data_IF_445483485364
#
_entry.id   IF_445483485364
#
_cell.length_a   1.000
_cell.length_b   1.000
_cell.length_c   1.000
_cell.angle_alpha   90.00
_cell.angle_beta   90.00
_cell.angle_gamma   90.00
#
_symmetry.space_group_name_H-M   'P 1'
#
loop_
_entity.id
_entity.type
_entity.pdbx_description
1 polymer ?
#
# COMPACT_ATOMS: atom_id res chain seq x y z
N UNK A 1 19.60 -25.07 55.30
CA UNK A 1 20.19 -26.14 54.49
C UNK A 1 19.61 -25.57 52.74
N UNK A 2 19.46 -24.67 52.65
CA UNK A 2 18.36 -23.92 51.57
C UNK A 2 18.69 -23.12 50.13
N UNK A 3 20.38 -22.79 50.54
CA UNK A 3 20.91 -22.26 49.08
C UNK A 3 20.77 -22.33 48.05
N UNK A 4 20.59 -24.27 47.57
CA UNK A 4 20.92 -24.37 46.42
C UNK A 4 19.09 -24.41 45.22
N UNK A 5 18.06 -24.78 46.53
CA UNK A 5 16.73 -24.87 46.00
C UNK A 5 16.82 -23.09 45.42
N UNK A 6 17.05 -22.14 46.40
CA UNK A 6 16.79 -20.81 45.91
C UNK A 6 17.64 -20.56 44.78
N UNK A 7 18.63 -21.01 44.79
CA UNK A 7 19.43 -20.27 43.38
C UNK A 7 18.66 -20.90 42.14
N UNK A 8 18.23 -21.89 42.22
CA UNK A 8 17.58 -23.26 41.12
C UNK A 8 16.28 -22.27 40.92
N UNK A 9 15.75 -21.81 41.67
CA UNK A 9 14.27 -21.16 41.70
C UNK A 9 14.67 -19.66 40.87
N UNK A 10 15.74 -19.10 41.19
CA UNK A 10 15.63 -17.54 40.65
C UNK A 10 16.16 -17.75 39.23
N UNK A 11 17.02 -18.94 38.46
CA UNK A 11 17.62 -19.28 37.63
C UNK A 11 16.37 -19.61 36.55
N UNK A 12 15.28 -20.43 37.37
CA UNK A 12 13.74 -20.96 36.66
C UNK A 12 13.68 -18.94 36.08
N UNK A 13 12.61 -18.43 37.28
CA UNK A 13 12.17 -17.11 37.02
C UNK A 13 13.20 -16.11 36.30
N UNK A 14 14.47 -16.19 35.86
CA UNK A 14 14.96 -15.59 35.04
C UNK A 14 15.07 -15.86 34.03
N UNK A 15 14.98 -17.32 33.37
CA UNK A 15 14.56 -17.98 32.37
C UNK A 15 13.04 -17.90 31.68
N UNK A 16 12.63 -17.75 32.83
CA UNK A 16 10.81 -17.63 31.99
C UNK A 16 10.55 -15.91 31.90
N UNK A 17 11.42 -15.29 32.71
CA UNK A 17 11.15 -13.53 32.09
C UNK A 17 11.98 -13.44 30.88
N UNK A 18 13.30 -13.84 30.60
CA UNK A 18 13.45 -13.90 29.41
C UNK A 18 12.93 -14.50 28.12
N UNK A 19 12.08 -15.76 27.91
CA UNK A 19 11.34 -16.21 27.18
C UNK A 19 10.08 -15.54 27.22
N UNK A 20 9.33 -14.71 28.08
CA UNK A 20 8.72 -13.76 27.95
C UNK A 20 8.91 -12.46 27.05
N UNK A 21 10.38 -12.45 27.49
CA UNK A 21 10.27 -11.07 26.36
C UNK A 21 10.44 -11.30 25.41
N UNK A 22 10.76 -12.58 24.86
CA UNK A 22 11.10 -12.76 23.56
C UNK A 22 9.64 -13.33 22.89
N UNK A 23 8.81 -13.71 23.39
CA UNK A 23 7.37 -13.45 22.79
C UNK A 23 6.63 -12.26 22.70
N UNK A 24 7.12 -11.02 24.10
CA UNK A 24 6.52 -9.92 23.50
C UNK A 24 7.22 -9.23 22.71
N UNK A 25 8.17 -9.57 22.37
CA UNK A 25 9.38 -9.04 21.16
C UNK A 25 8.54 -9.20 19.84
N UNK A 26 8.89 -10.55 19.84
CA UNK A 26 8.18 -11.01 18.25
C UNK A 26 6.19 -10.55 18.08
N UNK A 27 5.79 -9.60 18.71
CA UNK A 27 5.00 -9.08 18.57
C UNK A 27 5.05 -8.00 18.20
N UNK A 28 6.60 -6.97 18.61
CA UNK A 28 7.16 -5.81 17.85
C UNK A 28 8.47 -6.49 16.87
N UNK A 29 7.59 -7.58 15.72
CA UNK A 29 8.35 -7.10 14.29
C UNK A 29 8.29 -5.66 13.73
N UNK A 30 9.32 -5.22 13.28
CA UNK A 30 9.20 -4.20 12.52
C UNK A 30 8.57 -4.56 11.65
N UNK A 31 7.46 -3.83 11.21
CA UNK A 31 6.56 -3.90 9.96
C UNK A 31 7.16 -3.36 8.97
N UNK A 32 7.68 -3.60 7.87
CA UNK A 32 8.78 -3.00 6.89
C UNK A 32 7.54 -2.17 6.41
N UNK A 33 6.69 -2.43 6.47
CA UNK A 33 5.64 -1.26 5.83
C UNK A 33 4.87 0.04 6.63
N UNK A 34 5.51 0.02 7.35
CA UNK A 34 5.60 1.10 8.30
C UNK A 34 6.29 2.22 8.55
N UNK A 35 6.68 3.22 7.95
CA UNK A 35 7.23 4.00 8.01
C UNK A 35 7.16 5.53 8.72
N UNK A 36 7.67 5.96 9.91
CA UNK A 36 7.83 6.83 10.73
C UNK A 36 8.08 8.15 9.84
N UNK A 37 8.04 9.46 10.01
CA UNK A 37 8.12 10.46 9.45
C UNK A 37 7.99 10.95 8.06
N UNK A 38 6.97 10.36 7.98
CA UNK A 38 6.63 10.01 5.94
C UNK A 38 5.16 10.15 5.83
N UNK A 39 4.66 10.62 5.09
CA UNK A 39 3.31 10.26 4.00
C UNK A 39 3.45 10.41 2.74
N UNK A 40 2.07 9.78 2.55
CA UNK A 40 1.39 9.74 1.13
C UNK A 40 0.78 10.74 0.97
N UNK A 41 0.86 12.18 0.06
CA UNK A 41 -0.09 12.70 -0.36
C UNK A 41 -0.90 12.65 -1.63
N UNK A 42 -2.08 13.71 -1.37
CA UNK A 42 -2.89 13.68 -2.62
C UNK A 42 -3.88 11.75 -2.87
N UNK A 43 -3.27 11.11 -2.31
CA UNK A 43 -3.92 9.77 -2.68
C UNK A 43 -4.81 9.32 -1.54
N UNK A 44 -5.19 10.29 -0.52
CA UNK A 44 -6.15 9.59 0.26
C UNK A 44 -7.87 10.01 0.08
N UNK A 45 -8.36 8.93 -0.06
CA UNK A 45 -9.66 8.70 -0.48
C UNK A 45 -11.16 8.80 1.17
N UNK A 46 -10.29 8.71 1.79
CA UNK A 46 -11.13 8.75 3.67
C UNK A 46 -10.20 9.00 4.65
N UNK A 47 -10.80 9.66 5.03
CA UNK A 47 -10.67 10.19 6.95
C UNK A 47 -11.43 9.43 7.85
N UNK A 48 -10.91 9.26 8.76
CA UNK A 48 -11.55 8.33 10.24
C UNK A 48 -11.06 9.03 11.61
N UNK A 49 -11.42 9.61 12.62
CA UNK A 49 -10.62 9.63 14.10
C UNK A 49 -10.74 8.05 14.40
N UNK A 50 -9.47 8.11 15.17
CA UNK A 50 -8.63 6.79 15.44
C UNK A 50 -7.98 7.19 16.48
N UNK A 51 -7.73 6.65 18.01
CA UNK A 51 -6.81 6.18 18.59
C UNK A 51 -5.71 6.13 18.81
N UNK A 52 -5.82 4.76 17.94
CA UNK A 52 -4.71 4.25 17.52
C UNK A 52 -4.49 3.81 15.82
N UNK A 53 -3.09 3.50 15.81
CA UNK A 53 -2.59 2.67 14.25
C UNK A 53 -3.55 1.86 13.54
N UNK A 54 -3.67 1.07 14.64
CA UNK A 54 -4.24 -0.89 14.53
C UNK A 54 -5.42 -0.21 13.77
N UNK A 55 -6.71 0.93 14.61
CA UNK A 55 -7.93 0.85 13.89
C UNK A 55 -7.80 1.59 12.30
N UNK A 56 -6.99 1.90 12.48
CA UNK A 56 -6.81 2.46 10.66
C UNK A 56 -6.69 1.26 9.64
N UNK A 57 -5.40 0.42 10.25
CA UNK A 57 -4.98 -0.91 9.56
C UNK A 57 -6.36 -1.85 9.11
N UNK A 58 -7.03 -1.61 10.55
CA UNK A 58 -8.73 -2.60 10.06
C UNK A 58 -9.44 -1.55 9.22
N UNK A 59 -9.44 -0.46 9.13
CA UNK A 59 -10.28 0.02 8.10
C UNK A 59 -10.00 0.20 6.96
N UNK A 60 -8.57 -0.08 6.85
CA UNK A 60 -7.82 -0.30 5.52
C UNK A 60 -8.50 -1.54 4.88
N UNK A 61 -8.21 -2.68 5.71
CA UNK A 61 -8.41 -4.09 5.19
C UNK A 61 -9.87 -4.16 4.97
N UNK A 62 -10.46 -3.52 5.41
CA UNK A 62 -12.20 -3.84 5.29
C UNK A 62 -12.80 -2.88 4.05
N UNK A 63 -11.65 -2.28 3.67
CA UNK A 63 -11.98 -1.56 2.01
C UNK A 63 -11.18 -2.02 1.31
N UNK A 64 -11.50 -2.39 0.05
CA UNK A 64 -10.35 -2.90 -0.83
C UNK A 64 -9.80 -2.04 -1.76
N UNK A 65 -10.18 -0.57 -1.71
CA UNK A 65 -9.23 0.25 -2.15
C UNK A 65 -8.08 0.92 -1.50
N UNK A 66 -8.05 0.24 -0.11
CA UNK A 66 -7.27 1.35 0.74
C UNK A 66 -5.99 0.00 0.48
N UNK A 67 -4.91 1.36 0.32
CA UNK A 67 -3.81 0.11 -0.29
C UNK A 67 -2.49 0.50 0.52
N UNK A 68 -2.71 1.73 1.58
CA UNK A 68 -1.66 2.61 2.86
C UNK A 68 -2.75 3.47 3.29
N UNK A 69 -2.51 3.87 4.64
CA UNK A 69 -2.82 5.16 5.32
C UNK A 69 -1.62 5.84 5.94
N UNK A 70 -2.41 6.70 5.54
CA UNK A 70 -1.55 7.72 7.31
C UNK A 70 -2.07 8.43 8.15
N UNK A 71 -1.35 7.99 9.21
CA UNK A 71 -1.61 7.87 10.47
C UNK A 71 -1.12 9.30 11.58
N UNK A 72 -1.94 10.33 11.31
CA UNK A 72 -1.44 11.65 11.94
C UNK A 72 -1.78 11.29 13.93
N UNK A 73 -0.11 11.53 14.63
CA UNK A 73 -0.43 11.45 15.84
C UNK A 73 -0.82 12.47 16.73
N UNK A 74 -0.54 13.40 16.62
CA UNK A 74 -1.53 14.81 17.21
C UNK A 74 -2.79 14.75 17.37
N UNK A 75 -3.35 14.06 16.18
CA UNK A 75 -4.53 14.85 15.80
C UNK A 75 -5.61 13.47 15.67
N UNK A 76 -4.75 12.04 16.26
CA UNK A 76 -5.42 10.53 16.13
C UNK A 76 -6.47 10.70 15.06
N UNK A 77 -5.92 10.89 14.07
CA UNK A 77 -6.50 10.99 12.65
C UNK A 77 -5.79 9.68 11.45
N UNK A 78 -7.01 9.04 10.77
CA UNK A 78 -6.10 8.25 10.21
C UNK A 78 -6.70 8.83 8.11
N UNK A 79 -5.69 8.72 7.51
CA UNK A 79 -5.95 9.05 6.25
C UNK A 79 -6.10 7.61 5.31
N UNK A 80 -7.01 7.63 4.79
CA UNK A 80 -6.76 5.79 3.81
C UNK A 80 -6.23 6.07 2.62
N UNK A 81 -5.58 5.49 1.98
CA UNK A 81 -5.18 6.19 0.56
C UNK A 81 -5.19 4.75 -0.44
N UNK A 82 -5.82 5.26 -1.61
CA UNK A 82 -5.72 4.55 -2.76
C UNK A 82 -4.79 4.30 -3.22
N UNK A 83 -3.34 4.32 -3.16
CA UNK A 83 -1.71 4.16 -3.74
C UNK A 83 -1.20 3.60 -2.57
N UNK A 84 -0.06 3.22 -2.92
CA UNK A 84 1.53 2.83 -2.04
C UNK A 84 2.48 3.96 -3.09
N UNK A 85 3.44 3.96 -1.89
CA UNK A 85 4.69 4.84 -2.13
C UNK A 85 5.44 4.31 -3.23
N UNK A 86 5.41 3.12 -3.81
CA UNK A 86 5.81 2.75 -4.85
C UNK A 86 4.90 3.10 -6.42
N UNK A 87 3.63 3.19 -6.10
CA UNK A 87 2.86 3.40 -7.31
C UNK A 87 3.08 4.46 -7.77
N UNK A 88 2.94 5.63 -5.92
CA UNK A 88 3.54 7.20 -6.58
C UNK A 88 4.85 7.93 -5.87
N UNK A 89 5.64 7.21 -6.13
CA UNK A 89 7.13 8.04 -5.34
C UNK A 89 6.94 9.19 -5.12
N UNK A 90 6.56 10.44 -6.22
CA UNK A 90 6.67 11.59 -6.27
C UNK A 90 5.52 12.12 -5.12
N UNK A 91 4.81 11.25 -4.53
CA UNK A 91 3.76 12.06 -3.33
C UNK A 91 4.34 11.59 -2.54
N UNK A 92 4.97 10.44 -2.07
CA UNK A 92 5.80 10.36 -0.64
C UNK A 92 6.68 10.94 -0.37
N UNK A 93 6.29 11.78 0.79
CA UNK A 93 7.13 12.96 1.49
C UNK A 93 6.85 12.71 2.77
N UNK A 94 8.02 13.59 3.04
CA UNK A 94 8.57 14.15 4.65
C UNK A 94 7.19 14.48 5.04
N UNK A 95 7.23 13.96 6.32
CA UNK A 95 6.02 14.87 7.53
C UNK A 95 6.45 13.80 9.19
N UNK A 96 6.66 14.90 9.60
CA UNK A 96 7.34 14.28 11.41
C UNK A 96 6.04 14.13 12.50
N UNK A 97 5.25 14.06 11.92
CA UNK A 97 3.93 14.01 12.75
C UNK A 97 3.39 12.61 12.35
N UNK A 98 3.46 12.27 11.57
CA UNK A 98 2.88 11.26 10.69
C UNK A 98 3.47 9.77 11.15
N UNK A 99 2.84 8.84 10.54
CA UNK A 99 3.69 7.64 9.84
C UNK A 99 2.39 7.08 8.59
N UNK A 100 3.28 6.62 7.60
CA UNK A 100 2.71 6.01 6.36
C UNK A 100 2.90 4.37 7.03
N UNK A 101 1.89 3.62 6.29
CA UNK A 101 1.70 2.22 6.34
C UNK A 101 1.35 1.77 5.07
N UNK A 102 1.47 0.51 4.96
CA UNK A 102 1.23 0.06 3.68
C UNK A 102 0.40 -1.22 3.81
N UNK A 103 -0.47 -1.66 3.03
CA UNK A 103 -1.40 -2.13 3.33
C UNK A 103 -0.42 -3.73 3.07
N UNK A 104 -1.03 -4.40 4.40
CA UNK A 104 -0.47 -6.09 3.67
C UNK A 104 -1.39 -7.28 3.80
N UNK A 105 -2.75 -6.75 3.70
CA UNK A 105 -3.89 -7.81 2.73
C UNK A 105 -3.72 -7.89 1.40
N UNK A 106 -4.23 -9.13 0.64
CA UNK A 106 -4.83 -9.04 -0.97
C UNK A 106 -6.08 -7.89 -0.93
N UNK A 107 -4.96 -7.04 -1.64
CA UNK A 107 -5.90 -5.66 -2.16
C UNK A 107 -6.25 -6.26 -3.62
N UNK A 108 -7.13 -5.22 -4.14
CA UNK A 108 -7.49 -4.85 -5.63
C UNK A 108 -6.34 -4.73 -6.32
N UNK A 109 -5.33 -5.06 -7.02
CA UNK A 109 -4.99 -4.44 -7.82
C UNK A 109 -4.78 -3.45 -8.70
N UNK A 110 -3.89 -2.09 -8.92
CA UNK A 110 -4.34 -1.16 -9.83
C UNK A 110 -4.79 -1.72 -10.91
N UNK A 111 -5.59 -1.14 -11.75
CA UNK A 111 -6.07 -1.14 -13.16
C UNK A 111 -7.16 -2.49 -13.17
N UNK A 112 -7.36 -3.08 -12.41
CA UNK A 112 -7.85 -4.69 -12.56
C UNK A 112 -9.53 -4.52 -12.58
N UNK A 113 -10.31 -3.40 -12.44
CA UNK A 113 -11.69 -3.03 -12.32
C UNK A 113 -11.72 -1.50 -12.84
N UNK A 114 -12.54 -0.99 -13.63
CA UNK A 114 -13.20 0.36 -14.03
C UNK A 114 -13.32 1.09 -13.02
N UNK A 115 -13.74 0.90 -11.53
CA UNK A 115 -13.54 2.10 -10.64
C UNK A 115 -12.09 2.17 -9.82
N UNK A 116 -11.91 1.19 -10.27
CA UNK A 116 -9.97 1.83 -9.68
C UNK A 116 -8.97 1.62 -10.54
N UNK A 117 -9.28 2.60 -11.42
CA UNK A 117 -8.04 2.43 -12.67
C UNK A 117 -7.02 2.96 -12.62
N UNK A 118 -5.68 2.55 -12.60
CA UNK A 118 -4.44 3.43 -12.81
C UNK A 118 -4.54 4.78 -13.85
N UNK A 119 -2.92 5.19 -13.45
CA UNK A 119 -2.47 6.65 -14.42
C UNK A 119 -1.64 5.54 -15.58
N UNK A 120 -0.75 4.76 -15.22
CA UNK A 120 -0.08 4.20 -16.26
C UNK A 120 0.08 2.51 -16.04
N UNK A 121 0.38 1.62 -16.76
CA UNK A 121 1.35 0.10 -16.68
C UNK A 121 2.42 0.17 -15.79
N UNK A 122 3.03 1.48 -15.98
CA UNK A 122 4.49 1.27 -14.70
C UNK A 122 4.23 1.61 -13.19
N UNK A 123 2.68 2.52 -13.16
CA UNK A 123 2.24 2.43 -12.06
C UNK A 123 1.79 0.89 -11.18
N UNK A 124 1.03 0.60 -12.09
CA UNK A 124 0.68 -1.31 -11.84
C UNK A 124 1.75 -1.98 -11.37
N UNK A 125 2.96 -2.04 -12.13
CA UNK A 125 3.94 -2.84 -12.18
C UNK A 125 4.67 -2.68 -10.51
N UNK A 126 4.55 -1.08 -10.41
CA UNK A 126 5.73 -0.78 -9.18
C UNK A 126 4.50 -1.08 -8.12
N UNK A 127 3.23 -0.44 -8.37
CA UNK A 127 2.68 -0.94 -7.22
C UNK A 127 2.87 -3.05 -6.72
N UNK A 128 2.64 -3.65 -7.31
CA UNK A 128 2.72 -5.30 -7.56
C UNK A 128 4.22 -5.54 -7.44
N UNK A 129 5.15 -4.98 -6.50
CA UNK A 129 6.63 -5.02 -6.62
C UNK A 129 7.29 -5.40 -7.62
N UNK A 130 6.97 -5.01 -8.88
CA UNK A 130 7.92 -5.76 -10.46
C UNK A 130 7.24 -6.60 -11.06
N UNK A 131 6.01 -7.44 -9.94
CA UNK A 131 5.44 -8.73 -10.40
C UNK A 131 4.16 -8.61 -10.81
N UNK A 132 3.46 -7.80 -11.81
CA UNK A 132 2.62 -7.45 -12.41
C UNK A 132 2.98 -8.44 -13.79
N UNK A 133 1.56 -8.89 -13.99
CA UNK A 133 1.45 -9.84 -15.40
C UNK A 133 0.75 -9.06 -16.50
N UNK A 134 1.80 -9.55 -17.74
CA UNK A 134 1.45 -8.85 -19.13
C UNK A 134 -0.34 -9.21 -18.53
N UNK A 135 -1.24 -7.89 -19.81
CA UNK A 135 -2.83 -7.97 -19.69
C UNK A 135 -3.51 -6.61 -19.70
N UNK A 136 -4.81 -6.99 -19.88
CA UNK A 136 -5.58 -5.89 -20.01
C UNK A 136 -5.86 -5.01 -19.00
N UNK A 137 -5.48 -3.51 -18.97
CA UNK A 137 -5.52 -3.24 -17.38
C UNK A 137 -6.44 -1.71 -17.94
N UNK A 138 -7.36 -1.15 -16.73
CA UNK A 138 -8.04 -0.23 -16.64
C UNK A 138 -7.68 0.76 -16.01
N UNK A 139 -6.99 2.09 -17.45
CA UNK A 139 -6.02 3.13 -16.81
C UNK A 139 -7.27 4.75 -17.22
N UNK A 140 -6.77 5.80 -16.23
CA UNK A 140 -7.21 6.82 -16.28
C UNK A 140 -7.44 7.55 -17.82
N UNK A 141 -8.50 7.81 -18.43
CA UNK A 141 -8.52 8.25 -19.85
C UNK A 141 -8.25 9.87 -19.76
N UNK A 142 -7.57 10.79 -21.07
CA UNK A 142 -7.46 11.68 -21.10
C UNK A 142 -8.95 12.91 -20.77
N UNK A 143 -9.88 11.45 -21.30
CA UNK A 143 -11.70 12.41 -20.97
C UNK A 143 -11.37 12.37 -19.37
N UNK A 144 -12.15 13.52 -18.55
CA UNK A 144 -11.61 13.43 -17.55
C UNK A 144 -13.28 12.69 -16.88
N UNK A 145 -13.04 11.69 -15.92
CA UNK A 145 -13.96 10.58 -15.58
C UNK A 145 -14.29 9.60 -16.30
N UNK A 146 -13.72 9.45 -17.27
CA UNK A 146 -13.49 8.24 -18.05
C UNK A 146 -12.24 7.15 -17.99
N UNK A 147 -12.52 5.75 -18.11
CA UNK A 147 -11.52 4.79 -17.64
C UNK A 147 -11.24 4.37 -19.35
N UNK A 148 -10.40 3.93 -19.58
CA UNK A 148 -9.85 3.04 -20.95
C UNK A 148 -9.22 1.90 -20.53
N UNK A 149 -9.59 0.87 -21.30
CA UNK A 149 -9.09 -1.11 -20.86
C UNK A 149 -7.35 -0.23 -21.96
N UNK A 150 -6.32 -0.92 -22.05
CA UNK A 150 -5.36 -1.09 -22.31
C UNK A 150 -4.41 -2.24 -22.24
N UNK A 151 -4.16 -2.52 -23.46
CA UNK A 151 -2.95 -3.64 -23.08
C UNK A 151 -1.52 -3.30 -22.58
N UNK A 152 -1.02 -3.77 -21.22
CA UNK A 152 0.08 -3.71 -20.61
C UNK A 152 0.92 -4.72 -20.86
N UNK A 153 2.45 -4.50 -21.79
CA UNK A 153 3.24 -5.82 -21.54
C UNK A 153 3.85 -5.47 -20.58
N UNK A 154 3.84 -6.01 -18.96
CA UNK A 154 4.96 -6.32 -17.63
C UNK A 154 6.35 -6.65 -17.78
N UNK A 155 6.27 -7.97 -19.56
CA UNK A 155 7.67 -8.75 -19.56
C UNK A 155 8.89 -7.28 -19.09
N UNK A 156 10.28 -7.40 -18.14
CA UNK A 156 11.36 -6.80 -18.35
C UNK A 156 11.92 -6.74 -19.52
N UNK A 157 12.11 -5.52 -20.02
CA UNK A 157 12.04 -4.85 -21.27
C UNK A 157 13.40 -5.92 -22.15
N UNK A 158 13.50 -6.77 -22.88
CA UNK A 158 13.98 -7.19 -23.46
C UNK A 158 13.96 -7.61 -24.95
N UNK A 159 14.02 -7.03 -25.89
CA UNK A 159 13.42 -6.37 -27.51
C UNK A 159 11.59 -6.92 -27.76
N UNK A 160 11.47 -5.58 -27.84
CA UNK A 160 10.36 -5.30 -29.28
C UNK A 160 9.18 -3.70 -28.81
N UNK A 161 9.51 -3.32 -28.79
CA UNK A 161 8.79 -1.73 -29.53
C UNK A 161 7.50 -2.10 -30.39
N UNK A 162 6.75 -2.84 -30.23
CA UNK A 162 5.54 -2.27 -30.90
C UNK A 162 4.60 -1.47 -30.42
N UNK A 163 5.13 -0.38 -31.39
CA UNK A 163 4.15 0.84 -31.37
C UNK A 163 2.50 0.61 -32.11
N UNK A 164 1.41 0.21 -30.83
CA UNK A 164 0.90 0.11 -31.43
C UNK A 164 -0.29 1.27 -31.49
N UNK A 165 -0.28 1.77 -32.70
CA UNK A 165 -1.56 2.71 -33.23
C UNK A 165 -2.84 2.45 -32.85
N UNK A 166 -2.86 3.59 -31.90
CA UNK A 166 -4.59 2.87 -31.05
C UNK A 166 -5.10 4.71 -32.67
N UNK A 167 -6.41 3.44 -33.49
CA UNK A 167 -6.94 4.13 -34.37
C UNK A 167 -8.16 4.78 -33.27
N UNK A 168 -7.85 6.27 -33.01
CA UNK A 168 -8.99 6.96 -32.83
C UNK A 168 -10.24 6.57 -34.02
N UNK A 169 -11.14 6.34 -33.61
CA UNK A 169 -12.78 6.46 -34.28
C UNK A 169 -13.09 7.71 -34.31
N UNK A 170 -12.38 8.70 -35.08
CA UNK A 170 -12.88 10.25 -35.12
C UNK A 170 -14.53 9.86 -35.79
N UNK A 171 -15.62 9.89 -35.87
CA UNK A 171 -16.54 10.04 -36.03
C UNK A 171 -16.50 11.56 -36.63
N UNK A 172 -16.39 11.62 -37.65
CA UNK A 172 -16.37 12.71 -38.18
C UNK A 172 -17.85 13.20 -39.16
N UNK A 173 -18.93 13.38 -38.05
CA UNK A 173 -20.15 13.94 -38.69
C UNK A 173 -19.84 15.02 -39.11
N UNK A 174 -19.97 14.71 -40.96
CA UNK A 174 -20.11 15.11 -42.17
C UNK A 174 -21.50 15.81 -41.86
N UNK A 175 -20.78 16.96 -41.54
CA UNK A 175 -22.45 18.28 -41.59
C UNK A 175 -22.38 18.14 -43.23
N UNK A 176 -23.51 18.55 -43.87
CA UNK A 176 -24.54 18.59 -44.80
C UNK A 176 -24.11 20.49 -45.24
#
# INVERSE_FOLDING_TARGET
>A
KDKPVVVTMRFFISVTLCIAYEIFAQECKKDEHAIFGMMLRRHTFKKLKSSIAVECNRACNDDFRCHSFNYLITEKLCELNNRTKEARPENFVPNSERYYVRSNKKRVPLGSIPEFPAETCEEINASEDGKAKSGEYWIYSVITGKTALVSCDMEPEGKNIQVLVVAADVNVKKFV
#
